data_IF_670302817972
#
_entry.id   IF_670302817972
#
_cell.length_a   1.000
_cell.length_b   1.000
_cell.length_c   1.000
_cell.angle_alpha   90.00
_cell.angle_beta   90.00
_cell.angle_gamma   90.00
#
_symmetry.space_group_name_H-M   'P 1'
#
loop_
_entity.id
_entity.type
_entity.pdbx_description
1 polymer ?
#
# COMPACT_ATOMS: atom_id res chain seq x y z
N UNK A 1 6.23 -14.88 -54.31
CA UNK A 1 6.12 -13.49 -54.71
C UNK A 1 4.70 -13.52 -55.01
N UNK A 2 3.88 -13.16 -54.57
CA UNK A 2 2.89 -12.32 -54.41
C UNK A 2 2.21 -11.57 -53.46
N UNK A 3 2.88 -10.36 -53.47
CA UNK A 3 2.66 -8.97 -53.40
C UNK A 3 1.75 -8.66 -52.07
N UNK A 4 2.82 -7.70 -51.56
CA UNK A 4 2.09 -7.08 -50.10
C UNK A 4 1.35 -5.93 -51.36
N UNK A 5 0.25 -6.33 -51.18
CA UNK A 5 -1.16 -5.24 -51.23
C UNK A 5 -1.70 -4.14 -50.32
N UNK A 6 0.11 -3.30 -50.08
CA UNK A 6 -1.24 -2.05 -49.08
C UNK A 6 -2.58 -1.49 -49.54
N UNK A 7 -3.26 -3.22 -49.08
CA UNK A 7 -5.25 -2.75 -48.58
C UNK A 7 -5.45 -1.91 -48.00
N UNK A 8 -6.03 -0.46 -48.54
CA UNK A 8 -6.81 0.33 -47.50
C UNK A 8 -7.36 -0.58 -45.84
N UNK A 9 -6.56 0.60 -45.03
CA UNK A 9 -7.11 -0.35 -43.81
C UNK A 9 -8.70 -0.49 -43.21
N UNK A 10 -10.06 -0.56 -44.25
CA UNK A 10 -11.29 -0.70 -44.51
C UNK A 10 -11.91 -1.85 -44.11
N UNK A 11 -12.49 -1.71 -43.35
CA UNK A 11 -13.29 -3.33 -43.10
C UNK A 11 -15.00 -2.56 -44.20
N UNK A 12 -15.51 -3.46 -44.65
CA UNK A 12 -17.16 -3.31 -45.02
C UNK A 12 -17.65 -3.74 -44.29
N UNK A 13 -19.17 -3.01 -44.00
CA UNK A 13 -20.33 -3.29 -42.83
C UNK A 13 -20.35 -4.72 -43.28
N UNK A 14 -20.90 -5.36 -42.59
CA UNK A 14 -21.25 -6.60 -42.93
C UNK A 14 -22.78 -6.30 -43.10
N UNK A 15 -23.59 -5.02 -43.23
CA UNK A 15 -24.66 -4.86 -43.75
C UNK A 15 -24.76 -4.58 -45.41
N UNK A 16 -23.70 -4.59 -45.81
CA UNK A 16 -23.14 -4.66 -47.33
C UNK A 16 -23.56 -5.81 -48.03
N UNK A 17 -22.77 -7.05 -46.93
CA UNK A 17 -23.26 -8.73 -47.26
C UNK A 17 -24.66 -8.90 -47.18
N UNK A 18 -25.82 -8.10 -46.40
CA UNK A 18 -26.48 -8.77 -45.83
C UNK A 18 -27.50 -8.24 -47.28
N UNK A 19 -27.21 -6.78 -47.84
CA UNK A 19 -27.67 -6.06 -49.01
C UNK A 19 -27.47 -6.90 -50.02
N UNK A 20 -26.25 -7.11 -50.26
CA UNK A 20 -26.32 -8.29 -51.76
C UNK A 20 -27.36 -9.96 -51.27
N UNK A 21 -27.05 -10.57 -50.06
CA UNK A 21 -27.86 -11.79 -50.03
C UNK A 21 -29.26 -11.64 -50.32
N UNK A 22 -30.02 -10.43 -49.86
CA UNK A 22 -31.42 -10.01 -50.23
C UNK A 22 -31.54 -9.70 -51.76
N UNK A 23 -30.94 -9.17 -52.18
CA UNK A 23 -31.06 -8.44 -53.75
C UNK A 23 -31.25 -10.49 -54.48
N UNK A 24 -30.10 -11.13 -54.23
CA UNK A 24 -30.06 -12.27 -54.77
C UNK A 24 -31.31 -13.49 -54.30
N UNK A 25 -31.62 -12.52 -53.51
CA UNK A 25 -33.41 -13.51 -53.05
C UNK A 25 -33.93 -13.07 -53.29
N UNK A 26 -34.36 -11.60 -53.91
CA UNK A 26 -35.39 -10.73 -53.92
C UNK A 26 -36.06 -10.11 -52.55
N UNK A 27 -35.32 -10.35 -51.82
CA UNK A 27 -36.09 -10.02 -50.50
C UNK A 27 -35.92 -8.50 -49.82
N UNK A 28 -37.07 -8.00 -49.54
CA UNK A 28 -36.92 -6.69 -48.53
C UNK A 28 -36.46 -7.05 -46.92
N UNK A 29 -35.86 -5.85 -46.72
CA UNK A 29 -35.57 -5.90 -45.45
C UNK A 29 -36.63 -6.19 -43.75
N UNK A 30 -37.95 -5.90 -44.18
CA UNK A 30 -39.03 -6.60 -43.89
C UNK A 30 -39.62 -8.24 -44.01
N UNK A 31 -38.57 -8.72 -45.19
CA UNK A 31 -39.02 -10.22 -45.12
C UNK A 31 -37.61 -10.81 -44.48
N UNK A 32 -36.48 -10.13 -44.26
CA UNK A 32 -35.33 -10.33 -43.85
C UNK A 32 -35.85 -10.67 -42.03
N UNK A 33 -36.78 -9.47 -41.70
CA UNK A 33 -37.04 -9.31 -40.19
C UNK A 33 -38.05 -10.39 -39.78
N UNK A 34 -38.94 -10.82 -40.79
CA UNK A 34 -39.86 -11.99 -40.13
C UNK A 34 -39.05 -13.45 -40.32
N UNK A 35 -38.15 -13.55 -41.19
CA UNK A 35 -37.34 -14.70 -41.60
C UNK A 35 -36.44 -15.21 -40.43
N UNK A 36 -35.90 -14.01 -39.68
CA UNK A 36 -34.88 -13.69 -38.37
C UNK A 36 -36.06 -13.78 -36.96
N UNK A 37 -37.00 -13.70 -37.37
CA UNK A 37 -38.40 -13.39 -36.46
C UNK A 37 -37.94 -12.39 -35.16
N UNK A 38 -36.84 -11.01 -35.91
CA UNK A 38 -36.64 -9.91 -35.29
C UNK A 38 -37.52 -8.84 -35.75
N UNK A 39 -37.24 -7.39 -34.86
CA UNK A 39 -37.94 -6.23 -34.91
C UNK A 39 -37.25 -5.74 -36.71
N UNK A 40 -37.80 -5.06 -37.53
CA UNK A 40 -36.95 -4.56 -38.47
C UNK A 40 -36.61 -3.30 -38.26
N UNK A 41 -36.91 -2.90 -37.30
CA UNK A 41 -35.47 -1.43 -36.71
C UNK A 41 -34.70 -1.95 -36.76
N UNK A 42 -34.13 -3.41 -36.02
CA UNK A 42 -33.05 -3.78 -35.23
C UNK A 42 -32.71 -4.71 -36.46
N UNK A 43 -33.10 -5.18 -37.50
CA UNK A 43 -32.70 -5.48 -39.02
C UNK A 43 -32.17 -4.47 -39.63
N UNK A 44 -33.09 -3.25 -39.55
CA UNK A 44 -32.42 -2.40 -40.57
C UNK A 44 -30.65 -1.59 -39.75
N UNK A 45 -30.94 -1.01 -38.46
CA UNK A 45 -29.60 -1.30 -37.75
C UNK A 45 -28.33 -2.50 -38.07
N UNK A 46 -28.63 -3.04 -37.89
CA UNK A 46 -27.61 -4.08 -38.06
C UNK A 46 -27.11 -3.46 -40.06
N UNK A 47 -27.83 -3.28 -40.63
CA UNK A 47 -27.93 -3.62 -42.00
C UNK A 47 -27.38 -1.70 -42.26
N UNK A 48 -27.10 -1.05 -41.12
CA UNK A 48 -26.58 0.40 -41.42
C UNK A 48 -25.45 0.39 -40.30
N UNK A 49 -25.24 -0.57 -40.04
CA UNK A 49 -23.85 -0.96 -39.62
C UNK A 49 -24.00 -0.29 -38.01
N UNK A 50 -24.57 0.52 -37.53
CA UNK A 50 -25.22 0.78 -36.66
C UNK A 50 -25.28 -0.42 -35.16
N UNK A 51 -25.90 -1.48 -35.55
CA UNK A 51 -25.99 -2.45 -34.37
C UNK A 51 -25.08 -3.48 -34.72
N UNK A 52 -24.80 -4.32 -33.50
CA UNK A 52 -23.96 -5.54 -33.58
C UNK A 52 -24.61 -6.91 -34.13
N UNK A 53 -24.26 -7.40 -35.01
CA UNK A 53 -24.68 -8.60 -34.86
C UNK A 53 -23.97 -9.94 -34.01
N UNK A 54 -25.11 -10.05 -32.90
CA UNK A 54 -24.73 -11.04 -32.10
C UNK A 54 -24.38 -12.09 -32.31
N UNK A 55 -23.92 -13.45 -31.16
CA UNK A 55 -23.67 -14.72 -31.91
C UNK A 55 -25.13 -15.39 -31.76
N UNK A 56 -26.45 -14.92 -31.44
CA UNK A 56 -27.38 -15.73 -32.15
C UNK A 56 -28.17 -14.84 -33.18
N UNK A 57 -27.62 -13.80 -33.73
CA UNK A 57 -28.24 -13.16 -34.87
C UNK A 57 -27.42 -13.99 -35.54
N UNK A 58 -26.25 -13.78 -35.65
CA UNK A 58 -25.19 -15.05 -36.41
C UNK A 58 -25.64 -16.21 -36.64
N UNK A 59 -26.41 -16.74 -35.81
CA UNK A 59 -26.93 -18.43 -36.19
C UNK A 59 -28.09 -17.95 -37.13
N UNK A 60 -28.97 -16.91 -36.77
CA UNK A 60 -30.62 -17.13 -37.12
C UNK A 60 -29.87 -16.78 -39.04
N UNK A 61 -28.66 -15.87 -39.27
CA UNK A 61 -28.22 -15.08 -40.69
C UNK A 61 -27.72 -16.19 -41.15
N UNK A 62 -26.70 -17.57 -40.54
CA UNK A 62 -26.49 -18.41 -41.54
C UNK A 62 -27.72 -19.58 -41.68
N UNK A 63 -28.49 -20.13 -40.93
CA UNK A 63 -29.58 -20.45 -41.46
C UNK A 63 -30.82 -19.96 -43.07
N UNK A 64 -30.56 -18.37 -42.33
CA UNK A 64 -31.21 -17.52 -44.02
C UNK A 64 -30.45 -17.54 -45.06
N UNK A 65 -29.12 -17.48 -44.96
CA UNK A 65 -28.31 -17.17 -46.08
C UNK A 65 -27.22 -17.98 -46.37
N UNK A 66 -27.23 -18.79 -46.14
CA UNK A 66 -26.21 -20.50 -46.14
C UNK A 66 -24.67 -20.10 -45.86
N UNK A 67 -24.49 -19.18 -44.94
CA UNK A 67 -23.28 -18.29 -45.27
C UNK A 67 -23.20 -18.92 -43.51
N UNK A 68 -21.98 -19.51 -43.44
CA UNK A 68 -21.90 -19.93 -41.71
C UNK A 68 -21.43 -18.97 -40.53
N UNK A 69 -22.32 -19.26 -39.95
CA UNK A 69 -22.22 -18.29 -38.48
C UNK A 69 -20.57 -17.33 -38.14
N UNK A 70 -19.80 -18.33 -38.07
CA UNK A 70 -18.57 -17.84 -37.99
C UNK A 70 -18.32 -17.17 -38.92
N UNK A 71 -18.76 -17.16 -40.16
CA UNK A 71 -18.23 -15.77 -41.64
C UNK A 71 -18.67 -14.75 -41.07
N UNK A 72 -20.44 -14.56 -40.54
CA UNK A 72 -20.80 -13.42 -39.90
C UNK A 72 -20.47 -13.10 -38.95
N UNK A 73 -19.80 -13.50 -37.39
CA UNK A 73 -19.27 -12.82 -36.65
C UNK A 73 -17.67 -12.57 -37.28
N UNK A 74 -16.87 -13.13 -38.19
CA UNK A 74 -15.43 -12.55 -38.68
C UNK A 74 -15.78 -11.64 -39.03
N UNK A 75 -16.91 -11.33 -40.05
CA UNK A 75 -16.68 -9.68 -40.65
C UNK A 75 -17.34 -8.66 -39.83
N UNK A 76 -18.41 -9.00 -38.79
CA UNK A 76 -18.30 -8.00 -37.89
C UNK A 76 -17.48 -7.47 -37.12
N UNK A 77 -16.97 -8.86 -36.77
CA UNK A 77 -15.36 -8.32 -35.48
C UNK A 77 -14.27 -7.28 -36.54
N UNK A 78 -14.20 -7.19 -38.04
CA UNK A 78 -13.61 -6.48 -38.71
C UNK A 78 -13.73 -5.60 -38.96
N UNK A 79 -15.23 -5.34 -38.82
CA UNK A 79 -15.58 -4.02 -39.46
C UNK A 79 -15.55 -3.10 -37.21
N UNK A 80 -16.23 -3.70 -36.77
CA UNK A 80 -16.06 -3.32 -35.63
C UNK A 80 -14.54 -2.51 -34.83
N UNK A 81 -13.61 -3.71 -35.12
CA UNK A 81 -12.21 -3.30 -34.89
C UNK A 81 -11.80 -2.32 -35.94
N UNK A 82 -12.12 -2.04 -37.10
CA UNK A 82 -11.91 -0.86 -38.20
C UNK A 82 -12.59 0.58 -37.69
N UNK A 83 -13.68 0.43 -37.37
CA UNK A 83 -14.15 1.71 -36.55
C UNK A 83 -13.87 2.24 -34.84
N UNK A 84 -13.20 0.75 -34.24
CA UNK A 84 -12.81 1.37 -33.34
C UNK A 84 -11.25 1.98 -33.26
N UNK A 85 -10.68 1.84 -34.44
CA UNK A 85 -9.17 2.11 -34.82
C UNK A 85 -9.37 3.47 -35.09
N UNK A 86 -10.41 4.01 -36.27
CA UNK A 86 -10.72 5.25 -36.32
C UNK A 86 -10.85 5.97 -35.46
N UNK A 87 -11.78 5.34 -34.31
CA UNK A 87 -12.03 6.21 -33.00
C UNK A 87 -11.48 6.55 -32.34
N UNK A 88 -10.08 5.95 -32.40
CA UNK A 88 -8.51 6.17 -31.58
C UNK A 88 -7.94 7.04 -31.99
N UNK A 89 -7.87 7.03 -33.69
CA UNK A 89 -6.86 7.81 -34.25
C UNK A 89 -7.58 8.91 -34.06
N UNK A 90 -9.34 9.64 -34.39
CA UNK A 90 -9.84 10.62 -34.12
C UNK A 90 -9.79 11.40 -32.82
N UNK A 91 -9.12 10.60 -31.22
CA UNK A 91 -9.02 10.48 -30.50
C UNK A 91 -7.79 10.95 -29.98
N UNK A 92 -6.89 10.53 -30.62
CA UNK A 92 -5.37 10.72 -30.44
C UNK A 92 -4.95 12.37 -31.18
N UNK A 93 -5.47 12.35 -32.48
CA UNK A 93 -5.71 13.61 -33.05
C UNK A 93 -6.32 14.67 -31.98
N UNK A 94 -7.00 14.67 -30.96
CA UNK A 94 -7.44 14.97 -30.31
C UNK A 94 -6.83 14.96 -28.91
N UNK A 95 -5.30 15.46 -28.77
CA UNK A 95 -4.74 15.00 -27.43
C UNK A 95 -4.93 15.48 -25.84
N UNK A 96 -5.79 16.28 -26.06
CA UNK A 96 -6.06 17.03 -24.34
C UNK A 96 -7.26 16.06 -23.89
N UNK A 97 -7.69 15.36 -24.91
CA UNK A 97 -9.31 14.48 -24.72
C UNK A 97 -8.51 12.81 -24.32
N UNK A 98 -7.82 12.54 -25.28
CA UNK A 98 -7.28 10.93 -25.23
C UNK A 98 -6.20 10.85 -24.04
N UNK A 99 -5.76 11.55 -23.48
CA UNK A 99 -4.63 12.25 -22.37
C UNK A 99 -5.57 12.25 -20.53
N UNK A 100 -6.74 12.85 -21.02
CA UNK A 100 -7.37 13.21 -20.06
C UNK A 100 -8.79 12.61 -19.80
N UNK A 101 -9.09 11.27 -19.98
CA UNK A 101 -9.77 10.05 -19.91
C UNK A 101 -10.49 10.33 -18.54
N UNK A 102 -11.62 10.46 -18.31
CA UNK A 102 -11.82 10.06 -16.38
C UNK A 102 -11.34 8.62 -16.47
N UNK A 103 -11.35 7.91 -17.03
CA UNK A 103 -10.62 6.07 -15.88
C UNK A 103 -9.70 6.16 -16.30
N UNK A 104 -8.54 6.89 -17.21
CA UNK A 104 -7.18 7.20 -17.00
C UNK A 104 -6.77 8.11 -15.42
N UNK A 105 -7.52 8.81 -15.23
CA UNK A 105 -7.36 9.92 -14.31
C UNK A 105 -7.77 9.09 -12.57
N UNK A 106 -8.71 8.56 -13.19
CA UNK A 106 -9.18 7.47 -11.41
C UNK A 106 -7.92 6.45 -12.10
N UNK A 107 -7.81 5.77 -12.76
CA UNK A 107 -6.13 4.78 -12.28
C UNK A 107 -5.24 5.27 -11.87
N UNK A 108 -4.66 6.91 -12.27
CA UNK A 108 -3.74 7.69 -11.53
C UNK A 108 -4.01 7.29 -10.23
N UNK A 109 -5.32 7.97 -9.78
CA UNK A 109 -5.35 8.18 -8.65
C UNK A 109 -5.64 7.18 -7.26
N UNK A 110 -5.75 6.05 -8.56
CA UNK A 110 -5.75 4.66 -7.59
C UNK A 110 -4.53 3.91 -7.24
N UNK A 111 -3.44 4.61 -8.35
CA UNK A 111 -2.03 4.09 -8.70
C UNK A 111 -1.32 5.04 -7.42
N UNK A 112 -1.82 5.96 -7.00
CA UNK A 112 -1.08 7.03 -6.17
C UNK A 112 -1.29 6.66 -4.89
N UNK A 113 -2.95 6.06 -4.32
CA UNK A 113 -3.06 5.86 -2.89
C UNK A 113 -4.16 4.77 -2.87
N UNK A 114 -4.55 4.29 -1.69
CA UNK A 114 -5.77 3.50 -1.21
C UNK A 114 -6.44 4.12 -1.16
N UNK A 115 -7.27 4.71 -2.05
CA UNK A 115 -8.64 5.84 -2.13
C UNK A 115 -9.58 5.04 -1.09
N UNK A 116 -9.77 4.00 -1.28
CA UNK A 116 -11.37 3.43 -0.63
C UNK A 116 -11.02 3.37 0.83
N UNK A 117 -9.81 3.01 1.25
CA UNK A 117 -8.75 2.89 2.62
C UNK A 117 -8.98 4.11 3.06
N UNK A 118 -8.20 4.81 2.66
CA UNK A 118 -8.05 6.44 2.94
C UNK A 118 -9.48 7.26 3.31
N UNK A 119 -10.59 6.87 2.33
CA UNK A 119 -12.18 7.48 2.77
C UNK A 119 -12.34 6.85 3.68
N UNK A 120 -12.69 5.49 4.36
CA UNK A 120 -13.14 4.96 5.30
C UNK A 120 -12.57 5.31 6.50
N UNK A 121 -11.26 5.59 6.48
CA UNK A 121 -10.29 6.04 7.14
C UNK A 121 -10.87 7.28 7.93
N UNK A 122 -11.57 8.26 6.75
CA UNK A 122 -11.33 9.60 7.28
C UNK A 122 -10.12 10.50 6.84
N UNK A 123 -9.44 10.05 6.14
CA UNK A 123 -8.12 10.72 5.56
C UNK A 123 -8.63 11.67 4.63
N UNK A 124 -9.16 11.51 3.61
CA UNK A 124 -9.73 12.11 2.79
C UNK A 124 -11.16 12.23 2.42
N UNK A 125 -11.56 12.73 2.03
CA UNK A 125 -13.23 12.97 1.63
C UNK A 125 -13.53 11.67 1.29
N UNK A 126 -14.89 11.34 1.58
CA UNK A 126 -15.41 10.09 0.74
C UNK A 126 -16.12 11.50 -0.50
N UNK A 127 -15.86 10.56 -1.79
CA UNK A 127 -16.45 11.26 -3.17
C UNK A 127 -16.55 9.98 -4.02
N UNK A 128 -17.11 10.15 -4.67
CA UNK A 128 -17.32 9.10 -6.25
C UNK A 128 -17.01 9.88 -7.38
N UNK A 129 -16.83 11.65 -7.60
CA UNK A 129 -16.30 12.37 -8.36
C UNK A 129 -14.24 12.53 -8.32
N UNK A 130 -13.91 12.32 -9.47
CA UNK A 130 -12.42 12.36 -9.98
C UNK A 130 -11.92 13.68 -8.80
N UNK A 131 -12.38 14.23 -9.67
CA UNK A 131 -11.31 16.11 -8.78
C UNK A 131 -11.80 16.14 -8.02
N UNK A 132 -12.89 16.24 -7.00
CA UNK A 132 -12.67 16.09 -5.45
C UNK A 132 -11.62 14.94 -4.90
N UNK A 133 -11.58 13.46 -5.32
CA UNK A 133 -10.96 12.47 -5.18
C UNK A 133 -9.31 13.33 -5.01
N UNK A 134 -8.90 13.65 -6.16
CA UNK A 134 -7.50 14.30 -6.70
C UNK A 134 -7.70 15.29 -5.58
N UNK A 135 -8.25 16.30 -5.61
CA UNK A 135 -8.16 17.63 -4.58
C UNK A 135 -7.92 17.33 -3.19
N UNK A 136 -8.22 16.13 -2.91
CA UNK A 136 -8.08 15.37 -1.58
C UNK A 136 -6.95 15.26 -1.51
N UNK A 137 -6.66 14.22 -2.68
CA UNK A 137 -5.09 13.36 -2.54
C UNK A 137 -4.34 14.28 -2.10
N UNK A 138 -4.27 15.43 -3.30
CA UNK A 138 -3.32 16.92 -3.36
C UNK A 138 -3.36 17.06 -2.13
N UNK A 139 -4.46 17.97 -1.14
CA UNK A 139 -4.37 18.50 -0.11
C UNK A 139 -4.03 17.32 0.87
N UNK A 140 -3.89 15.66 0.86
CA UNK A 140 -3.20 14.99 2.01
C UNK A 140 -1.69 14.81 1.67
N UNK A 141 -1.52 14.78 0.57
CA UNK A 141 0.08 14.56 0.13
C UNK A 141 0.73 15.99 -0.15
N UNK A 142 -0.01 16.95 0.30
CA UNK A 142 0.60 18.11 0.10
C UNK A 142 1.79 18.61 -1.33
N UNK A 143 0.82 17.75 -2.65
CA UNK A 143 1.13 17.84 -3.84
C UNK A 143 0.29 18.88 -4.78
N UNK A 144 1.11 19.52 -5.81
CA UNK A 144 0.91 20.19 -6.61
C UNK A 144 0.15 19.49 -7.91
N UNK A 145 0.67 18.52 -8.14
CA UNK A 145 -0.05 17.85 -9.56
C UNK A 145 0.29 15.91 -8.89
N UNK A 146 -0.76 14.98 -8.95
CA UNK A 146 -0.65 13.90 -8.87
C UNK A 146 0.00 13.00 -10.02
N UNK A 147 0.66 14.27 -10.66
CA UNK A 147 2.24 12.80 -11.69
C UNK A 147 2.88 13.09 -10.94
N UNK A 148 3.27 13.98 -9.80
CA UNK A 148 4.45 13.98 -8.95
C UNK A 148 4.51 12.83 -7.89
N UNK A 149 5.31 12.57 -7.54
CA UNK A 149 5.65 11.42 -6.27
C UNK A 149 5.51 12.43 -4.97
N UNK A 150 4.80 11.73 -4.41
CA UNK A 150 5.03 12.60 -3.07
C UNK A 150 6.34 11.80 -2.16
N UNK A 151 6.54 13.18 -1.55
CA UNK A 151 8.37 12.51 -0.99
C UNK A 151 7.86 12.25 0.61
N UNK A 152 7.96 11.27 0.81
CA UNK A 152 8.09 10.42 1.93
C UNK A 152 9.01 11.37 3.33
N UNK A 153 9.82 11.22 3.29
CA UNK A 153 10.86 12.08 4.26
C UNK A 153 10.79 13.64 4.13
N UNK A 154 9.87 14.19 3.48
CA UNK A 154 10.77 15.42 3.30
C UNK A 154 11.39 16.35 2.62
N UNK A 155 12.00 17.31 2.82
CA UNK A 155 13.15 17.68 2.21
C UNK A 155 14.66 17.11 2.41
N UNK A 156 14.78 16.38 3.32
CA UNK A 156 16.14 15.43 3.78
C UNK A 156 16.67 15.11 2.10
N UNK A 157 17.64 15.50 1.63
CA UNK A 157 18.48 15.04 0.74
C UNK A 157 18.80 13.37 0.53
N UNK A 158 18.14 12.78 -0.59
CA UNK A 158 18.07 11.26 -0.70
C UNK A 158 19.35 11.39 -1.35
N UNK A 159 20.60 9.68 -0.78
CA UNK A 159 21.55 9.60 -0.75
C UNK A 159 21.76 8.26 -1.06
N UNK A 160 20.88 7.43 -1.24
CA UNK A 160 20.45 6.38 -1.92
C UNK A 160 19.25 5.74 -2.55
N UNK A 161 19.26 4.91 -3.67
CA UNK A 161 18.31 4.11 -4.02
C UNK A 161 17.67 3.11 -3.04
N UNK A 162 16.38 4.14 -2.59
CA UNK A 162 14.96 3.40 -1.83
C UNK A 162 14.10 2.53 -2.41
N UNK A 163 13.95 1.54 -1.90
CA UNK A 163 12.74 0.51 -2.90
C UNK A 163 11.40 1.43 -3.13
N UNK A 164 11.12 1.71 -3.74
CA UNK A 164 9.96 2.49 -3.83
C UNK A 164 8.89 1.84 -2.95
N UNK A 165 8.28 3.06 -1.83
CA UNK A 165 6.92 2.56 -0.98
C UNK A 165 5.97 2.25 -1.96
N UNK A 166 5.41 1.30 -1.60
CA UNK A 166 4.03 1.05 -1.86
C UNK A 166 2.62 2.50 -1.58
N UNK A 167 1.97 2.42 -2.46
CA UNK A 167 0.68 3.29 -2.80
C UNK A 167 0.45 3.03 -1.16
N UNK A 168 -0.07 2.32 -0.50
CA UNK A 168 -0.53 1.90 1.20
C UNK A 168 0.61 2.69 2.58
N UNK A 169 1.65 1.80 2.13
CA UNK A 169 3.20 2.77 3.04
C UNK A 169 3.04 4.00 2.72
N UNK A 170 3.13 4.88 1.59
CA UNK A 170 3.54 6.23 1.42
C UNK A 170 1.83 6.91 2.07
N UNK A 171 0.85 6.66 1.78
CA UNK A 171 -0.44 6.85 2.50
C UNK A 171 -0.01 6.83 4.07
N UNK A 172 0.35 5.72 4.87
CA UNK A 172 0.33 5.43 6.14
C UNK A 172 1.49 6.51 6.28
N UNK A 173 2.94 6.63 5.90
CA UNK A 173 3.96 7.78 6.40
C UNK A 173 3.61 9.14 6.39
N UNK A 174 2.94 9.36 5.81
CA UNK A 174 2.07 11.14 4.89
C UNK A 174 1.05 11.06 6.86
N UNK A 175 0.47 10.17 6.97
CA UNK A 175 -0.22 10.38 7.98
C UNK A 175 0.33 10.21 9.51
N UNK A 176 1.23 9.53 9.40
CA UNK A 176 2.47 9.95 10.66
C UNK A 176 2.94 11.32 10.85
N UNK A 177 3.13 11.68 9.48
CA UNK A 177 3.85 12.89 9.51
C UNK A 177 2.97 14.15 9.99
N UNK A 178 1.70 14.07 9.40
CA UNK A 178 0.49 14.93 9.56
C UNK A 178 0.41 15.02 11.23
N UNK A 179 0.38 13.67 12.01
CA UNK A 179 -0.28 13.63 13.17
C UNK A 179 0.92 14.20 13.56
N UNK A 180 2.48 13.55 13.77
CA UNK A 180 3.39 14.28 14.43
C UNK A 180 3.51 16.19 14.46
N UNK A 181 3.00 16.69 13.01
CA UNK A 181 3.04 17.81 13.00
C UNK A 181 2.51 18.70 13.33
N UNK A 182 1.19 17.97 13.90
CA UNK A 182 -0.25 18.44 14.77
C UNK A 182 0.08 18.79 16.74
N UNK A 183 1.39 18.28 16.78
CA UNK A 183 1.85 18.06 18.33
C UNK A 183 3.12 19.55 18.20
N UNK A 184 2.36 20.12 18.92
CA UNK A 184 3.08 21.87 19.32
C UNK A 184 4.64 21.66 19.89
N UNK A 185 5.34 22.23 19.16
CA UNK A 185 6.65 21.95 19.85
C UNK A 185 6.88 22.49 20.65
N UNK A 186 6.02 23.40 21.06
CA UNK A 186 6.64 24.03 22.55
C UNK A 186 6.49 22.83 23.72
N UNK A 187 5.37 22.20 23.16
CA UNK A 187 5.27 21.07 24.22
C UNK A 187 6.44 19.72 24.11
N UNK A 188 6.87 19.05 23.14
CA UNK A 188 7.59 18.34 23.37
C UNK A 188 9.50 18.38 23.30
N UNK A 189 9.45 20.39 23.33
CA UNK A 189 11.01 20.67 23.78
C UNK A 189 11.99 20.52 22.67
N UNK A 190 13.06 20.40 22.75
CA UNK A 190 14.32 20.43 21.48
C UNK A 190 15.33 19.10 21.38
N UNK A 191 15.16 18.55 20.61
CA UNK A 191 16.01 17.58 20.19
C UNK A 191 17.41 17.67 20.14
N UNK A 192 18.00 16.94 21.14
CA UNK A 192 19.63 16.87 21.20
C UNK A 192 20.54 15.26 21.32
N UNK A 193 20.89 15.18 20.10
CA UNK A 193 21.42 14.50 19.84
C UNK A 193 22.54 13.51 20.69
N UNK A 194 23.46 14.26 21.67
CA UNK A 194 23.71 14.14 22.94
C UNK A 194 23.39 13.21 23.54
N UNK A 195 21.70 13.38 23.52
CA UNK A 195 21.20 12.26 24.84
C UNK A 195 20.68 11.33 24.59
N UNK A 196 20.61 11.19 23.09
CA UNK A 196 19.67 9.75 22.44
C UNK A 196 19.80 8.55 23.49
N UNK A 197 21.53 8.46 23.73
CA UNK A 197 21.74 7.00 24.78
C UNK A 197 21.21 7.01 26.14
N UNK A 198 20.95 8.57 26.63
CA UNK A 198 20.32 8.63 27.63
C UNK A 198 18.87 8.46 27.75
N UNK A 199 17.65 8.46 26.65
CA UNK A 199 16.92 8.53 25.97
C UNK A 199 16.24 6.57 26.44
N UNK A 200 17.74 5.91 25.52
CA UNK A 200 17.32 4.09 25.34
C UNK A 200 17.73 4.14 26.76
N UNK A 201 18.67 4.21 27.41
CA UNK A 201 18.55 3.73 28.91
C UNK A 201 17.20 4.23 29.65
N UNK A 202 16.76 5.33 29.66
CA UNK A 202 15.24 5.33 30.35
C UNK A 202 14.62 4.85 29.46
N UNK A 203 14.37 3.86 28.32
CA UNK A 203 13.60 3.40 27.56
C UNK A 203 13.55 1.77 28.50
N UNK A 204 14.66 1.60 28.68
CA UNK A 204 15.26 0.28 28.94
C UNK A 204 14.62 -0.14 30.53
N UNK A 205 15.01 1.31 31.35
CA UNK A 205 13.84 0.84 32.87
C UNK A 205 12.43 0.73 32.29
N UNK A 206 11.77 1.11 31.45
CA UNK A 206 10.00 0.98 31.27
C UNK A 206 9.92 -0.55 30.65
N UNK A 207 10.86 -0.82 29.64
CA UNK A 207 10.49 -2.52 29.41
C UNK A 207 11.20 -3.38 29.94
N UNK A 208 11.25 -3.35 31.05
CA UNK A 208 11.30 -4.71 32.46
C UNK A 208 10.07 -4.51 32.99
N UNK A 209 8.83 -3.58 32.56
CA UNK A 209 7.53 -3.77 33.31
C UNK A 209 6.34 -3.35 32.27
N UNK A 210 5.55 -4.44 31.62
CA UNK A 210 4.50 -4.17 30.55
C UNK A 210 3.36 -3.07 30.73
N UNK A 211 3.38 -3.12 32.48
CA UNK A 211 2.71 -1.52 32.25
C UNK A 211 2.93 -0.41 31.94
N UNK A 212 4.25 0.08 32.18
CA UNK A 212 4.84 1.08 31.85
C UNK A 212 5.14 1.77 30.52
N UNK A 213 4.95 0.27 29.78
CA UNK A 213 5.19 0.60 28.19
C UNK A 213 4.03 2.43 28.12
N UNK A 214 3.22 2.81 28.66
CA UNK A 214 2.33 4.04 28.98
C UNK A 214 3.14 5.20 29.13
N UNK A 215 4.44 4.83 29.77
CA UNK A 215 5.14 6.26 29.81
C UNK A 215 5.95 5.92 28.63
N UNK A 216 6.31 5.06 27.84
CA UNK A 216 7.36 5.71 26.30
C UNK A 216 6.84 6.58 25.23
N UNK A 217 5.13 7.62 24.97
CA UNK A 217 5.22 8.12 24.59
C UNK A 217 5.93 9.67 25.40
N UNK A 218 5.57 9.68 26.91
CA UNK A 218 6.37 10.58 27.53
C UNK A 218 7.77 10.43 27.74
N UNK A 219 8.43 9.86 27.88
CA UNK A 219 9.39 9.42 27.79
C UNK A 219 10.51 9.90 26.30
N UNK A 220 9.95 9.57 25.32
CA UNK A 220 10.66 10.10 23.82
C UNK A 220 10.43 11.16 23.55
N UNK A 221 9.40 12.08 24.32
CA UNK A 221 8.95 13.19 24.27
C UNK A 221 10.32 14.49 25.49
N UNK A 222 10.46 13.77 26.41
CA UNK A 222 11.17 14.18 27.31
C UNK A 222 12.56 14.58 26.47
N UNK A 223 13.11 13.86 25.48
CA UNK A 223 14.26 14.03 24.56
C UNK A 223 13.76 14.52 23.19
N UNK A 224 12.69 15.43 23.31
CA UNK A 224 12.37 15.72 21.43
C UNK A 224 11.45 15.39 20.85
N UNK A 225 11.75 13.58 21.09
CA UNK A 225 11.11 12.63 19.86
C UNK A 225 9.65 12.86 19.90
N UNK A 226 9.12 13.12 18.71
CA UNK A 226 7.65 13.06 18.75
C UNK A 226 6.87 11.60 18.45
N UNK A 227 5.87 10.89 19.25
CA UNK A 227 5.86 9.54 19.03
C UNK A 227 4.23 9.20 18.52
N UNK A 228 3.92 8.65 17.60
CA UNK A 228 2.61 8.65 17.24
C UNK A 228 2.22 7.50 16.95
N UNK A 229 0.82 6.84 16.82
CA UNK A 229 0.52 5.26 16.70
C UNK A 229 -0.61 5.59 15.38
N UNK A 230 -0.30 4.35 14.07
CA UNK A 230 -1.39 4.52 13.53
C UNK A 230 -1.30 3.07 12.90
N UNK A 231 -2.61 2.81 12.74
CA UNK A 231 -2.78 1.08 12.38
C UNK A 231 -2.73 1.35 11.08
N UNK A 232 -2.03 0.08 10.63
CA UNK A 232 -1.64 -0.26 9.24
C UNK A 232 -2.35 -0.41 7.90
N UNK A 233 -2.06 0.44 7.04
CA UNK A 233 -3.21 0.10 6.13
C UNK A 233 -3.57 -1.62 5.30
N UNK A 234 -4.22 -1.94 5.02
CA UNK A 234 -4.06 -2.91 4.46
C UNK A 234 -3.27 -3.51 3.02
N UNK A 235 -2.43 -4.21 3.10
CA UNK A 235 -1.79 -4.46 2.60
C UNK A 235 -0.46 -3.61 2.35
N UNK A 236 -0.46 -2.53 3.34
CA UNK A 236 1.07 -2.01 3.65
C UNK A 236 2.00 -2.61 4.56
N UNK A 237 1.57 -3.96 5.16
CA UNK A 237 2.64 -4.34 5.87
C UNK A 237 3.97 -3.22 6.41
N UNK A 238 3.22 -2.26 7.42
CA UNK A 238 3.98 -1.53 8.46
C UNK A 238 4.19 -1.95 9.51
N UNK A 239 5.65 -1.93 10.02
CA UNK A 239 5.97 -1.86 11.56
C UNK A 239 6.20 -0.89 12.27
N UNK A 240 6.91 -0.05 11.57
CA UNK A 240 7.80 1.83 11.88
C UNK A 240 8.02 2.15 10.69
N UNK A 241 7.79 3.54 11.11
CA UNK A 241 8.96 4.57 10.33
C UNK A 241 9.43 5.77 10.97
N UNK A 242 10.93 5.96 10.84
CA UNK A 242 11.92 7.13 11.56
C UNK A 242 11.46 8.26 10.59
N UNK A 243 10.86 9.45 10.63
CA UNK A 243 11.56 10.04 9.86
C UNK A 243 12.09 12.11 10.59
N UNK A 244 11.78 13.13 10.01
CA UNK A 244 12.02 13.93 10.10
C UNK A 244 11.41 15.29 9.87
N UNK A 245 10.49 15.72 10.15
CA UNK A 245 9.73 17.24 9.97
C UNK A 245 10.79 18.54 9.63
N UNK A 246 11.78 19.10 10.29
CA UNK A 246 12.93 19.70 9.92
C UNK A 246 14.51 19.27 10.58
N UNK A 247 15.30 20.00 10.79
CA UNK A 247 16.62 19.75 11.13
C UNK A 247 16.79 19.22 12.41
N UNK A 248 15.47 19.41 13.80
CA UNK A 248 15.69 19.61 15.27
C UNK A 248 13.97 18.41 15.25
N UNK A 249 13.20 18.24 14.69
CA UNK A 249 12.27 17.85 14.74
C UNK A 249 12.35 16.46 14.47
N UNK A 250 12.38 15.01 15.57
CA UNK A 250 12.37 13.60 14.85
C UNK A 250 11.16 13.21 15.56
N UNK A 251 10.63 12.04 14.56
CA UNK A 251 9.08 11.49 14.47
C UNK A 251 9.46 10.23 14.34
N UNK A 252 8.97 9.09 15.46
CA UNK A 252 9.08 7.88 15.34
C UNK A 252 7.09 7.51 15.40
N UNK A 253 6.89 6.60 13.95
CA UNK A 253 5.22 6.58 14.02
C UNK A 253 5.50 4.77 14.15
N UNK A 254 4.88 4.40 14.82
CA UNK A 254 4.60 2.72 14.60
C UNK A 254 3.15 2.16 14.38
N UNK A 255 2.87 1.00 13.86
CA UNK A 255 2.29 0.19 13.25
C UNK A 255 1.02 -0.88 14.20
N UNK A 256 2.31 -1.32 15.47
CA UNK A 256 1.43 -2.14 15.80
C UNK A 256 1.51 -3.30 15.35
N UNK A 257 1.40 -3.51 13.99
CA UNK A 257 0.79 -5.15 13.06
C UNK A 257 0.81 -5.84 13.61
N UNK A 258 2.58 -6.09 14.74
CA UNK A 258 2.43 -7.72 15.79
C UNK A 258 1.86 -6.82 17.11
N UNK A 259 0.40 -7.22 17.52
CA UNK A 259 0.20 -6.68 18.91
C UNK A 259 0.89 -7.38 20.15
N UNK A 260 2.30 -7.19 20.10
CA UNK A 260 3.17 -8.13 20.85
C UNK A 260 4.39 -7.39 21.79
N UNK A 261 4.55 -7.08 22.83
CA UNK A 261 5.70 -6.83 23.50
C UNK A 261 6.69 -6.91 23.25
N UNK A 262 7.47 -8.32 22.68
CA UNK A 262 9.21 -8.00 22.10
C UNK A 262 9.11 -7.56 20.86
N UNK A 263 7.89 -7.56 19.97
CA UNK A 263 8.02 -6.80 18.64
C UNK A 263 8.09 -5.18 19.03
N UNK A 264 7.02 -5.27 19.81
CA UNK A 264 7.14 -3.36 19.73
C UNK A 264 8.68 -2.59 20.68
N UNK A 265 9.15 -3.26 20.94
CA UNK A 265 10.72 -2.69 22.00
C UNK A 265 11.57 -3.50 20.49
N UNK A 266 11.29 -4.21 19.82
CA UNK A 266 12.24 -4.28 18.62
C UNK A 266 12.00 -2.99 17.74
N UNK A 267 10.62 -3.27 17.37
CA UNK A 267 10.62 -2.02 16.29
C UNK A 267 10.76 -0.43 16.60
N UNK A 268 10.75 -0.46 17.95
CA UNK A 268 10.86 0.72 18.54
C UNK A 268 12.37 1.13 18.31
N UNK A 269 13.17 0.17 19.25
CA UNK A 269 14.63 0.27 18.97
C UNK A 269 15.16 0.28 17.67
N UNK A 270 14.67 -0.03 17.08
CA UNK A 270 15.19 -0.37 14.87
C UNK A 270 14.67 1.28 15.06
N UNK A 271 13.76 2.01 15.06
CA UNK A 271 13.45 3.42 14.37
C UNK A 271 14.48 4.58 15.50
N UNK A 272 14.36 4.00 16.70
CA UNK A 272 15.72 4.77 17.36
C UNK A 272 16.81 4.87 17.11
N UNK A 273 17.48 3.43 16.72
CA UNK A 273 18.85 3.28 15.58
C UNK A 273 18.84 4.58 14.31
N UNK A 274 17.61 4.13 13.33
CA UNK A 274 17.73 5.55 12.42
C UNK A 274 17.92 7.04 12.87
N UNK A 275 17.00 7.12 14.29
CA UNK A 275 17.00 8.90 14.48
C UNK A 275 18.47 9.18 15.29
N UNK A 276 19.40 8.31 16.00
CA UNK A 276 20.32 7.89 16.08
C UNK A 276 21.54 8.27 15.06
N UNK A 277 21.37 7.71 13.69
CA UNK A 277 22.32 8.10 12.78
C UNK A 277 21.54 9.15 11.76
N UNK A 278 20.55 9.58 11.90
CA UNK A 278 19.87 10.61 10.89
C UNK A 278 19.70 10.07 9.54
N UNK A 279 19.46 8.74 9.36
CA UNK A 279 19.47 8.09 8.59
C UNK A 279 17.65 8.55 7.52
N UNK A 280 17.84 8.35 6.37
CA UNK A 280 15.96 8.48 5.72
C UNK A 280 15.88 6.70 5.79
N UNK A 281 15.09 6.75 7.01
CA UNK A 281 14.49 4.82 7.02
C UNK A 281 13.41 4.86 5.99
N UNK A 282 13.39 3.66 5.29
CA UNK A 282 12.26 3.43 4.20
C UNK A 282 11.38 2.97 5.32
N UNK A 283 9.93 3.22 4.93
CA UNK A 283 8.68 2.66 5.64
C UNK A 283 9.19 1.16 6.22
N UNK A 284 9.16 0.51 7.01
CA UNK A 284 9.47 -0.92 7.27
C UNK A 284 8.63 -1.33 7.34
N UNK A 285 8.47 -2.86 6.45
CA UNK A 285 7.74 -4.01 6.53
C UNK A 285 7.97 -5.40 6.40
N UNK A 286 8.95 -5.73 7.01
CA UNK A 286 9.42 -6.86 7.56
C UNK A 286 10.75 -6.63 8.74
N UNK A 287 9.93 -6.13 9.64
CA UNK A 287 10.91 -6.45 11.31
C UNK A 287 10.67 -7.46 12.01
N UNK A 288 11.95 -8.28 11.67
CA UNK A 288 12.16 -9.17 12.74
C UNK A 288 11.17 -10.65 12.65
N UNK A 289 10.12 -10.74 11.71
CA UNK A 289 9.54 -11.62 12.20
C UNK A 289 9.90 -13.20 11.16
N UNK A 290 10.02 -12.96 9.33
CA UNK A 290 10.15 -13.96 8.69
C UNK A 290 11.56 -13.31 7.65
N UNK A 291 12.74 -14.18 8.41
CA UNK A 291 13.72 -13.97 7.22
C UNK A 291 12.76 -15.04 5.85
N UNK A 292 12.41 -13.90 4.89
CA UNK A 292 12.08 -14.32 3.25
C UNK A 292 14.18 -14.55 2.75
N UNK A 293 14.54 -15.38 2.40
CA UNK A 293 15.63 -15.89 1.90
C UNK A 293 15.74 -15.26 0.32
N UNK A 294 14.51 -14.50 0.26
CA UNK A 294 15.01 -14.20 -1.62
C UNK A 294 14.60 -12.58 -1.79
N UNK A 295 14.48 -11.89 -0.14
CA UNK A 295 14.84 -10.56 -0.33
C UNK A 295 15.67 -9.89 -0.52
N UNK A 296 16.42 -8.72 -1.25
CA UNK A 296 17.06 -8.11 -1.57
C UNK A 296 17.99 -7.71 -0.16
N UNK A 297 19.30 -8.24 -0.25
CA UNK A 297 20.45 -7.98 0.79
C UNK A 297 20.46 -6.17 1.15
N UNK A 298 19.62 -6.53 2.50
CA UNK A 298 19.32 -5.32 3.17
C UNK A 298 20.42 -3.95 3.27
N UNK A 299 19.51 -2.78 2.63
CA UNK A 299 20.88 -1.81 2.98
C UNK A 299 21.42 -1.87 4.49
N UNK A 300 22.77 -1.47 4.12
CA UNK A 300 23.57 -0.80 5.45
C UNK A 300 22.85 -0.21 6.73
N UNK A 301 22.01 0.55 6.33
CA UNK A 301 21.50 1.28 7.75
C UNK A 301 20.56 0.47 7.74
N UNK A 302 19.90 -0.50 7.68
CA UNK A 302 18.94 -1.09 8.11
C UNK A 302 19.15 -2.46 8.67
N UNK A 303 20.44 -2.96 8.45
CA UNK A 303 21.14 -4.07 9.03
C UNK A 303 21.76 -3.40 10.21
N UNK A 304 22.23 -2.13 9.87
CA UNK A 304 22.54 -1.41 11.30
C UNK A 304 21.37 -1.48 12.68
N UNK A 305 20.26 -0.72 12.09
CA UNK A 305 19.54 -0.83 12.43
C UNK A 305 18.75 -1.74 13.63
N UNK A 306 18.71 -3.19 12.73
CA UNK A 306 18.26 -4.49 13.47
C UNK A 306 19.31 -5.16 14.43
N UNK A 307 20.59 -4.52 14.26
CA UNK A 307 21.45 -5.40 14.95
C UNK A 307 21.77 -4.17 16.56
N UNK A 308 21.43 -2.98 16.02
CA UNK A 308 21.35 -2.16 16.97
C UNK A 308 20.16 -2.28 18.19
N UNK A 309 18.89 -2.46 17.72
CA UNK A 309 17.61 -3.21 18.03
C UNK A 309 17.61 -4.24 18.95
N UNK A 310 17.87 -5.25 18.30
CA UNK A 310 18.71 -6.68 18.74
C UNK A 310 19.34 -6.59 20.38
N UNK A 311 20.34 -5.43 20.11
CA UNK A 311 21.02 -5.29 21.65
C UNK A 311 20.82 -3.87 22.32
N UNK A 312 19.77 -3.39 22.11
CA UNK A 312 19.45 -2.22 23.04
C UNK A 312 18.80 -2.27 24.09
N UNK A 313 17.99 -3.49 23.82
CA UNK A 313 17.29 -3.74 25.30
C UNK A 313 17.73 -5.19 25.87
N UNK A 314 18.41 -5.91 25.13
CA UNK A 314 19.22 -7.03 25.96
C UNK A 314 20.71 -6.74 25.74
N UNK A 315 21.84 -6.99 26.34
CA UNK A 315 23.06 -6.67 25.99
C UNK A 315 23.72 -8.07 25.05
N UNK A 316 23.97 -7.98 24.22
CA UNK A 316 24.40 -9.45 23.19
C UNK A 316 25.10 -10.25 23.99
N UNK A 317 26.69 -9.74 24.79
CA UNK A 317 27.28 -11.14 25.53
C UNK A 317 26.41 -11.53 26.81
N UNK A 318 25.26 -10.36 27.37
CA UNK A 318 24.51 -11.65 28.32
C UNK A 318 23.87 -12.40 27.90
N UNK A 319 23.23 -12.21 26.35
CA UNK A 319 22.24 -13.30 25.76
C UNK A 319 23.06 -14.15 25.49
N UNK A 320 24.07 -14.38 24.64
CA UNK A 320 24.91 -15.09 24.31
C UNK A 320 25.42 -15.68 25.34
N UNK A 321 25.65 -15.46 26.88
CA UNK A 321 26.12 -16.49 27.84
C UNK A 321 24.89 -17.27 28.47
N UNK A 322 24.14 -16.45 28.53
CA UNK A 322 22.59 -16.98 28.56
C UNK A 322 22.02 -18.44 27.78
N UNK A 323 22.18 -18.26 26.44
CA UNK A 323 21.96 -19.52 25.26
C UNK A 323 23.03 -20.40 25.47
N UNK A 324 24.71 -20.13 25.95
CA UNK A 324 25.54 -21.12 25.94
C UNK A 324 25.19 -22.22 27.01
N UNK A 325 24.70 -21.43 28.41
CA UNK A 325 24.61 -22.31 29.52
C UNK A 325 22.99 -23.01 29.74
N UNK A 326 21.88 -22.53 29.16
CA UNK A 326 20.81 -23.43 29.24
C UNK A 326 20.30 -23.76 28.06
N UNK A 327 20.95 -23.26 26.65
CA UNK A 327 20.38 -24.48 25.45
C UNK A 327 20.89 -25.96 25.52
N UNK A 328 19.94 -26.89 24.93
CA UNK A 328 18.83 -26.48 24.04
C UNK A 328 17.65 -26.24 24.63
N UNK A 329 17.19 -26.45 26.00
CA UNK A 329 15.91 -26.77 26.47
C UNK A 329 15.80 -25.27 27.41
N UNK A 330 15.03 -24.48 26.93
CA UNK A 330 14.48 -22.99 27.67
C UNK A 330 13.93 -23.15 28.35
N UNK A 331 13.73 -23.84 30.30
CA UNK A 331 12.41 -23.25 30.97
C UNK A 331 12.54 -22.49 30.88
N UNK A 332 10.59 -21.56 31.19
CA UNK A 332 10.18 -20.30 31.85
C UNK A 332 10.82 -19.94 33.27
N UNK A 333 11.35 -20.89 33.74
CA UNK A 333 12.13 -20.52 35.38
C UNK A 333 13.31 -20.09 34.81
N UNK A 334 14.17 -20.74 34.19
CA UNK A 334 15.76 -19.96 33.45
C UNK A 334 15.07 -18.91 32.52
N UNK A 335 14.50 -18.56 31.85
CA UNK A 335 13.90 -16.87 30.96
C UNK A 335 13.71 -16.04 31.99
N UNK A 336 12.72 -16.05 33.01
CA UNK A 336 12.62 -15.49 34.00
C UNK A 336 13.66 -15.27 34.97
N UNK A 337 14.59 -15.99 35.66
CA UNK A 337 15.44 -15.69 36.13
C UNK A 337 16.50 -14.66 35.85
N UNK A 338 16.85 -15.52 34.01
CA UNK A 338 17.52 -14.57 33.21
C UNK A 338 17.00 -13.07 33.11
N UNK A 339 15.85 -12.79 33.07
CA UNK A 339 14.78 -11.40 32.86
C UNK A 339 15.22 -11.07 34.10
N UNK A 340 15.27 -10.84 35.05
CA UNK A 340 14.55 -10.19 36.36
C UNK A 340 16.52 -10.23 36.33
N UNK A 341 17.71 -10.74 36.44
CA UNK A 341 18.61 -10.27 36.72
C UNK A 341 19.30 -9.04 35.38
N UNK A 342 18.87 -9.26 34.25
CA UNK A 342 19.14 -8.15 33.22
C UNK A 342 18.08 -6.70 33.24
N UNK A 343 17.33 -7.18 34.66
CA UNK A 343 16.03 -6.45 34.49
C UNK A 343 15.08 -5.78 33.26
N UNK A 344 14.42 -6.99 32.35
CA UNK A 344 14.08 -6.95 30.74
C UNK A 344 12.71 -7.77 31.39
N UNK A 345 11.81 -7.65 30.50
CA UNK A 345 10.54 -8.74 30.58
C UNK A 345 10.49 -9.70 30.04
N UNK A 346 9.99 -11.14 30.64
CA UNK A 346 11.01 -12.35 29.99
C UNK A 346 10.61 -12.45 28.08
N UNK A 347 9.46 -11.69 28.16
CA UNK A 347 8.59 -11.44 26.07
C UNK A 347 10.18 -11.27 25.39
N UNK A 348 10.64 -10.07 25.92
CA UNK A 348 11.61 -9.38 25.04
C UNK A 348 12.77 -10.58 24.63
N UNK A 349 13.13 -11.28 25.52
CA UNK A 349 14.19 -12.44 25.87
C UNK A 349 13.39 -14.02 24.94
N UNK A 350 11.79 -14.07 24.89
CA UNK A 350 11.69 -15.07 23.70
C UNK A 350 11.29 -14.32 22.68
N UNK A 351 10.98 -13.36 22.41
CA UNK A 351 11.47 -13.00 21.08
C UNK A 351 12.60 -13.21 20.73
N UNK A 352 14.29 -12.56 21.43
CA UNK A 352 15.43 -12.58 20.77
C UNK A 352 15.55 -14.12 20.21
N UNK A 353 15.54 -15.18 21.10
CA UNK A 353 15.24 -16.17 21.36
C UNK A 353 14.79 -17.29 20.36
N UNK A 354 13.44 -16.82 19.48
CA UNK A 354 12.48 -16.88 18.27
C UNK A 354 13.30 -16.69 17.13
N UNK A 355 13.18 -15.64 17.46
CA UNK A 355 14.35 -14.84 16.07
C UNK A 355 15.29 -15.54 15.84
N UNK A 356 16.34 -15.86 16.54
CA UNK A 356 17.45 -16.51 16.64
C UNK A 356 17.46 -17.93 15.96
N UNK A 357 16.20 -18.70 16.65
CA UNK A 357 15.85 -19.98 16.10
C UNK A 357 15.97 -20.82 17.13
N UNK A 358 16.63 -20.55 18.54
CA UNK A 358 17.01 -21.09 19.49
C UNK A 358 15.70 -21.81 20.21
N UNK A 359 14.18 -21.47 19.72
CA UNK A 359 12.76 -21.95 20.20
C UNK A 359 12.28 -21.62 19.11
N UNK A 360 10.87 -22.79 19.22
CA UNK A 360 10.17 -22.63 18.15
C UNK A 360 9.14 -21.42 18.17
N UNK A 361 8.45 -21.01 17.38
CA UNK A 361 7.40 -20.06 17.23
C UNK A 361 6.22 -19.76 18.33
N UNK A 362 5.95 -21.16 18.12
CA UNK A 362 4.49 -21.83 19.36
C UNK A 362 5.29 -21.82 20.82
N UNK A 363 6.50 -21.62 21.19
CA UNK A 363 6.92 -21.91 22.82
C UNK A 363 6.91 -20.94 23.18
N UNK A 364 6.58 -20.57 24.69
CA UNK A 364 6.13 -19.64 25.42
C UNK A 364 5.17 -18.55 24.94
N UNK A 365 4.10 -19.14 24.25
CA UNK A 365 3.08 -17.85 24.08
C UNK A 365 2.51 -17.52 25.59
N UNK A 366 2.38 -18.49 26.20
CA UNK A 366 1.44 -17.90 27.57
C UNK A 366 2.00 -16.68 27.88
N UNK A 367 3.62 -16.52 27.83
CA UNK A 367 3.78 -15.29 28.11
C UNK A 367 4.30 -14.23 26.95
N UNK A 368 2.91 -14.31 26.29
CA UNK A 368 2.95 -13.52 25.36
C UNK A 368 2.06 -11.88 25.67
N UNK A 369 2.86 -10.94 25.90
CA UNK A 369 1.52 -9.94 26.19
C UNK A 369 1.39 -8.78 24.95
N UNK A 370 0.49 -8.44 25.03
CA UNK A 370 0.19 -7.25 23.95
C UNK A 370 0.33 -5.65 24.58
N UNK A 371 0.50 -5.18 24.12
CA UNK A 371 0.82 -3.71 24.12
C UNK A 371 -0.05 -2.47 23.60
N UNK A 372 -0.84 -2.66 22.68
CA UNK A 372 -1.58 -1.48 22.36
C UNK A 372 -2.77 -1.14 22.59
N UNK A 373 -3.65 -1.89 23.59
CA UNK A 373 -5.15 -1.18 24.32
C UNK A 373 -3.98 -0.17 25.34
N UNK A 374 -3.01 -0.60 25.95
CA UNK A 374 -2.14 0.65 26.86
C UNK A 374 -1.35 1.70 26.20
N UNK A 375 -0.95 1.05 24.71
CA UNK A 375 -0.29 2.82 24.24
C UNK A 375 -1.24 3.32 23.40
N UNK A 376 -2.23 2.76 23.27
CA UNK A 376 -3.19 3.81 22.18
C UNK A 376 -4.02 4.81 23.22
N UNK A 377 -3.92 4.39 24.21
CA UNK A 377 -4.40 5.25 25.64
C UNK A 377 -3.68 6.39 25.89
N UNK A 378 -2.46 5.98 25.60
CA UNK A 378 -1.35 7.34 26.37
C UNK A 378 -0.53 8.14 24.91
N UNK A 379 -0.77 7.48 23.97
CA UNK A 379 -0.21 8.02 22.62
C UNK A 379 -1.24 8.34 21.88
N UNK A 380 -0.75 9.64 20.86
CA UNK A 380 -1.57 9.92 19.71
C UNK A 380 -1.79 9.10 18.64
N UNK A 381 -3.22 8.59 18.13
CA UNK A 381 -3.24 7.34 17.58
C UNK A 381 -4.53 7.26 16.34
N UNK A 382 -4.25 6.93 15.52
CA UNK A 382 -5.31 7.23 14.64
C UNK A 382 -5.24 5.56 14.03
N UNK A 383 -6.77 5.24 14.10
CA UNK A 383 -6.87 3.21 14.01
C UNK A 383 -7.83 3.38 14.90
N UNK A 384 -7.98 1.70 15.00
CA UNK A 384 -8.89 0.68 16.31
C UNK A 384 -10.38 1.72 16.54
N UNK A 385 -10.89 1.73 15.59
CA UNK A 385 -12.19 2.92 15.75
C UNK A 385 -11.89 4.36 16.03
N UNK A 386 -10.77 4.89 16.36
CA UNK A 386 -10.41 5.56 16.58
C UNK A 386 -9.98 6.97 15.37
N UNK A 387 -10.07 7.86 14.92
CA UNK A 387 -9.69 8.91 14.00
C UNK A 387 -9.77 10.35 14.66
N UNK A 388 -7.77 10.68 14.34
CA UNK A 388 -7.97 11.95 14.95
C UNK A 388 -7.95 12.98 13.90
N UNK A 389 -8.50 14.30 13.25
CA UNK A 389 -8.32 15.58 12.50
C UNK A 389 -7.05 15.86 12.92
N UNK A 390 -5.91 16.27 12.26
CA UNK A 390 -5.11 16.85 12.52
C UNK A 390 -5.13 17.89 13.15
N UNK A 391 -5.53 19.26 12.15
CA UNK A 391 -6.04 20.27 12.62
C UNK A 391 -7.28 20.81 14.02
N UNK A 392 -7.20 19.78 14.49
CA UNK A 392 -8.09 19.57 16.04
C UNK A 392 -6.97 19.24 17.31
N UNK A 393 -5.52 18.61 16.95
CA UNK A 393 -5.16 18.61 18.02
C UNK A 393 -4.26 20.05 18.03
N UNK A 394 -4.10 20.30 19.11
CA UNK A 394 -4.19 21.35 20.30
C UNK A 394 -2.96 22.14 20.02
#
# INVERSE_FOLDING_TARGET
MTEDAHGTGYAPPPGDLIREELKKRGWTQLDLAQVLDQPAPRVNQIIQGKQTISPETAIALSKAFDISAQEWITREFAYRRYLTLQEIERLQGDSKHYQNSPVQKRKKLYELAPVKEMQRRGWIRADTDADATEASLRRYFGIESIDNEPPIHGNMRKSAPSVPASPAQRAWAFRVRQLASAIPAASVGRYDESAIDDCIRDLRKLAAYSAEVRKVPTALKAYGIRFVIVEGLSGAKVDGFATWLDDASPVIGLSLRYDRFDSFWFTLGHELSHIKHRDISPVDSDIGTERDPSLEVKPPMERRADSEASSMFIPDDELKSFILRVGPLYSTEKINQFANRIKMHPSIIIGQLKYRGEIGYSAHNKSAVQVRDTLIKHAITDGWDRTINPGALP
#
